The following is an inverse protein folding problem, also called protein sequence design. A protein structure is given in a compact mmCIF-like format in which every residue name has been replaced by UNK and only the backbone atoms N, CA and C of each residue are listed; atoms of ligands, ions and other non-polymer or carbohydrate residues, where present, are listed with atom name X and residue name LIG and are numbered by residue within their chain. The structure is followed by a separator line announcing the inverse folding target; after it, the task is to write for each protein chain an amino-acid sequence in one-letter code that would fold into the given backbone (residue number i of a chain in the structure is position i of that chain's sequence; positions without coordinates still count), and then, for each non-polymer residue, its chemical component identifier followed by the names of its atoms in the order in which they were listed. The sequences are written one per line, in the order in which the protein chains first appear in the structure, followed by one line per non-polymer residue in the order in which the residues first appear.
data_IF_649980375587
#
_entry.id   IF_649980375587
#
_cell.length_a   1.000
_cell.length_b   1.000
_cell.length_c   1.000
_cell.angle_alpha   90.00
_cell.angle_beta   90.00
_cell.angle_gamma   90.00
#
_symmetry.space_group_name_H-M   'P 1'
#
loop_
_entity.id
_entity.type
_entity.pdbx_description
1 polymer ?
#
# COMPACT_ATOMS: atom_id res chain seq x y z
N UNK A 1 -65.50 45.85 -17.93
CA UNK A 1 -63.65 46.24 -18.14
C UNK A 1 -63.49 46.14 -16.29
N UNK A 2 -61.58 45.11 -16.42
CA UNK A 2 -61.44 45.09 -15.12
C UNK A 2 -60.97 46.61 -15.12
N UNK A 3 -61.28 47.45 -13.94
CA UNK A 3 -60.23 48.98 -13.54
C UNK A 3 -59.22 48.53 -12.71
N UNK A 4 -58.43 49.42 -12.70
CA UNK A 4 -56.79 49.50 -12.34
C UNK A 4 -57.03 50.79 -11.16
N UNK A 5 -57.31 50.34 -9.96
CA UNK A 5 -57.38 51.21 -8.78
C UNK A 5 -55.90 52.54 -9.03
N UNK A 6 -56.03 53.34 -8.95
CA UNK A 6 -54.92 54.44 -8.57
C UNK A 6 -53.49 53.89 -8.09
N UNK A 7 -53.76 53.12 -6.66
CA UNK A 7 -52.88 52.33 -6.01
C UNK A 7 -52.33 50.99 -6.71
N UNK A 8 -52.82 50.83 -7.36
CA UNK A 8 -51.92 49.72 -8.61
C UNK A 8 -51.23 50.10 -9.43
N UNK A 9 -51.53 51.42 -9.86
CA UNK A 9 -50.60 52.07 -11.11
C UNK A 9 -49.23 52.61 -10.03
N UNK A 10 -49.58 53.22 -8.96
CA UNK A 10 -48.50 53.61 -8.06
C UNK A 10 -47.33 52.35 -7.36
N UNK A 11 -48.05 51.12 -7.11
CA UNK A 11 -47.32 50.07 -7.26
C UNK A 11 -46.36 49.00 -8.21
N UNK A 12 -47.13 49.35 -9.40
CA UNK A 12 -46.57 48.80 -10.47
C UNK A 12 -45.17 49.58 -10.95
N UNK A 13 -44.97 51.56 -10.61
CA UNK A 13 -44.17 52.80 -10.94
C UNK A 13 -43.11 52.08 -9.62
N UNK A 14 -43.42 51.52 -8.62
CA UNK A 14 -42.65 51.75 -7.54
C UNK A 14 -41.90 50.23 -7.45
N UNK A 15 -42.63 48.90 -7.99
CA UNK A 15 -41.77 47.82 -8.35
C UNK A 15 -40.91 47.74 -9.77
N UNK A 16 -41.63 48.66 -10.85
CA UNK A 16 -40.50 49.52 -11.57
C UNK A 16 -39.32 49.59 -11.25
N UNK A 17 -39.71 50.83 -10.28
CA UNK A 17 -37.73 51.39 -9.78
C UNK A 17 -37.69 50.24 -8.90
N UNK A 18 -37.75 49.19 -8.33
CA UNK A 18 -36.93 48.55 -7.34
C UNK A 18 -36.20 47.59 -8.37
N UNK A 19 -36.85 47.42 -9.70
CA UNK A 19 -36.50 45.78 -10.26
C UNK A 19 -35.16 46.93 -10.83
N UNK A 20 -35.42 48.01 -11.45
CA UNK A 20 -34.08 49.04 -11.96
C UNK A 20 -33.00 49.42 -10.99
N UNK A 21 -33.06 49.68 -9.96
CA UNK A 21 -32.14 49.63 -8.60
C UNK A 21 -32.00 48.09 -8.63
N UNK A 22 -32.30 47.19 -8.60
CA UNK A 22 -31.67 45.66 -8.41
C UNK A 22 -30.77 45.13 -9.59
N UNK A 23 -31.78 45.69 -10.84
CA UNK A 23 -30.87 45.59 -12.04
C UNK A 23 -29.35 46.21 -11.93
N UNK A 24 -29.42 47.84 -11.89
CA UNK A 24 -27.90 48.47 -11.29
C UNK A 24 -27.15 47.48 -10.98
N UNK A 25 -27.22 47.59 -9.18
CA UNK A 25 -26.45 46.52 -8.90
C UNK A 25 -25.92 45.28 -9.03
N UNK A 26 -27.26 44.73 -9.64
CA UNK A 26 -26.55 43.16 -10.38
C UNK A 26 -25.91 43.74 -11.36
N UNK A 27 -25.83 44.84 -12.40
CA UNK A 27 -24.59 45.26 -13.30
C UNK A 27 -23.12 45.45 -12.40
N UNK A 28 -23.42 46.37 -11.63
CA UNK A 28 -22.10 46.35 -10.37
C UNK A 28 -21.65 45.43 -9.66
N UNK A 29 -22.22 44.87 -9.59
CA UNK A 29 -21.23 43.12 -8.97
C UNK A 29 -21.12 42.49 -9.96
N UNK A 30 -21.39 42.52 -11.41
CA UNK A 30 -20.88 41.55 -12.30
C UNK A 30 -19.45 42.37 -12.92
N UNK A 31 -19.63 43.73 -12.97
CA UNK A 31 -18.35 44.66 -13.08
C UNK A 31 -17.24 44.79 -12.07
N UNK A 32 -17.98 44.33 -10.75
CA UNK A 32 -16.84 43.96 -9.63
C UNK A 32 -16.06 42.77 -10.08
N UNK A 33 -17.04 42.04 -9.75
CA UNK A 33 -16.22 39.90 -10.11
C UNK A 33 -15.89 39.92 -11.02
N UNK A 34 -16.04 40.71 -12.82
CA UNK A 34 -14.89 40.34 -13.97
C UNK A 34 -13.69 41.43 -13.40
N UNK A 35 -14.07 42.25 -13.00
CA UNK A 35 -12.72 42.63 -12.40
C UNK A 35 -11.49 42.05 -11.77
N UNK A 36 -12.09 41.37 -10.68
CA UNK A 36 -11.51 40.50 -9.31
C UNK A 36 -11.27 39.54 -10.24
N UNK A 37 -12.58 38.95 -11.31
CA UNK A 37 -11.27 37.50 -12.31
C UNK A 37 -10.57 38.00 -13.31
N UNK A 38 -10.39 39.44 -14.01
CA UNK A 38 -9.39 39.42 -14.51
C UNK A 38 -7.89 39.81 -13.73
N UNK A 39 -7.92 39.95 -12.53
CA UNK A 39 -7.14 39.84 -11.31
C UNK A 39 -6.65 38.60 -11.43
N UNK A 40 -7.61 37.77 -10.70
CA UNK A 40 -7.04 36.67 -10.94
C UNK A 40 -6.20 35.76 -11.93
N UNK A 41 -7.14 36.09 -12.71
CA UNK A 41 -6.19 35.85 -14.18
C UNK A 41 -4.67 36.07 -13.75
N UNK A 42 -5.03 37.64 -14.39
CA UNK A 42 -3.23 37.59 -14.41
C UNK A 42 -1.86 37.43 -13.59
N UNK A 43 -2.73 37.09 -12.11
CA UNK A 43 -1.93 36.75 -11.14
C UNK A 43 -1.64 35.02 -11.20
N UNK A 44 -2.42 34.23 -11.68
CA UNK A 44 -2.36 33.10 -11.97
C UNK A 44 -1.22 33.02 -12.96
N UNK A 45 -1.55 33.85 -13.99
CA UNK A 45 -0.60 33.23 -14.76
C UNK A 45 1.45 33.95 -14.87
N UNK A 46 0.98 34.81 -13.87
CA UNK A 46 2.55 35.65 -13.66
C UNK A 46 3.51 34.43 -12.46
N UNK A 47 2.24 33.72 -11.74
CA UNK A 47 2.71 32.80 -10.71
C UNK A 47 3.08 32.07 -11.37
N UNK A 48 2.16 31.23 -12.34
CA UNK A 48 3.17 29.87 -12.81
C UNK A 48 4.39 29.91 -14.20
N UNK A 49 4.45 31.36 -14.90
CA UNK A 49 5.21 31.47 -14.73
C UNK A 49 6.65 31.61 -13.85
N UNK A 50 6.08 32.27 -12.76
CA UNK A 50 7.90 32.49 -11.44
C UNK A 50 7.57 30.95 -10.85
N UNK A 51 6.97 30.01 -10.96
CA UNK A 51 7.06 29.11 -10.54
C UNK A 51 7.74 27.87 -11.94
N UNK A 52 7.35 28.41 -12.60
CA UNK A 52 7.66 27.53 -14.08
C UNK A 52 9.73 27.94 -14.07
N UNK A 53 9.85 28.84 -13.79
CA UNK A 53 11.30 29.62 -13.73
C UNK A 53 11.85 28.92 -12.93
N UNK A 54 11.30 28.65 -11.47
CA UNK A 54 12.10 28.23 -10.28
C UNK A 54 12.63 26.72 -10.54
N UNK A 55 11.71 26.05 -11.29
CA UNK A 55 11.80 24.71 -11.45
C UNK A 55 12.82 24.19 -12.76
N UNK A 56 12.86 25.24 -13.17
CA UNK A 56 14.15 25.28 -14.48
C UNK A 56 15.39 25.30 -13.97
N UNK A 57 15.15 26.76 -13.15
CA UNK A 57 16.75 27.02 -12.40
C UNK A 57 16.81 25.76 -11.52
N UNK A 58 16.28 25.44 -10.35
CA UNK A 58 16.29 24.51 -9.38
C UNK A 58 16.97 22.95 -10.82
N UNK A 59 16.49 22.91 -11.64
CA UNK A 59 16.51 21.43 -12.06
C UNK A 59 18.48 21.81 -12.67
N UNK A 60 18.66 22.81 -13.48
CA UNK A 60 19.89 23.43 -13.50
C UNK A 60 20.96 23.46 -12.57
N UNK A 61 20.33 23.83 -11.33
CA UNK A 61 21.59 23.90 -10.30
C UNK A 61 21.85 22.59 -10.02
N UNK A 62 20.15 21.56 -10.04
CA UNK A 62 20.86 20.08 -9.27
C UNK A 62 21.85 19.73 -10.40
N UNK A 63 21.50 19.35 -11.83
CA UNK A 63 22.32 18.79 -12.39
C UNK A 63 23.59 19.15 -12.63
N UNK A 64 24.24 20.65 -12.24
CA UNK A 64 25.55 20.77 -12.03
C UNK A 64 25.80 20.10 -10.93
N UNK A 65 25.34 20.12 -9.80
CA UNK A 65 25.77 19.84 -8.39
C UNK A 65 26.12 18.78 -8.06
N UNK A 66 24.71 17.86 -8.84
CA UNK A 66 25.14 16.34 -8.70
C UNK A 66 26.22 16.05 -9.69
N UNK A 67 26.56 16.42 -11.20
CA UNK A 67 27.85 16.10 -11.98
C UNK A 67 29.07 16.52 -10.93
N UNK A 68 28.98 17.99 -10.16
CA UNK A 68 30.29 17.70 -9.24
C UNK A 68 30.66 17.19 -8.21
N UNK A 69 29.50 16.58 -8.12
CA UNK A 69 29.66 15.53 -5.93
C UNK A 69 30.21 14.12 -6.87
N UNK A 70 29.85 13.79 -8.14
CA UNK A 70 30.51 12.98 -8.76
C UNK A 70 31.85 12.92 -9.38
N UNK A 71 32.70 13.87 -9.63
CA UNK A 71 33.83 13.78 -10.10
C UNK A 71 34.86 14.20 -9.11
N UNK A 72 34.36 14.45 -7.95
CA UNK A 72 35.48 14.54 -6.89
C UNK A 72 36.12 13.25 -6.40
N UNK A 73 35.49 12.35 -6.83
CA UNK A 73 35.93 10.87 -6.40
C UNK A 73 36.50 10.02 -7.74
N UNK A 74 37.07 11.11 -8.63
CA UNK A 74 37.50 10.40 -10.01
C UNK A 74 38.87 10.89 -9.96
N UNK A 75 39.96 10.02 -8.73
CA UNK A 75 41.69 10.39 -9.64
C UNK A 75 41.69 9.42 -10.62
N UNK A 76 42.04 9.94 -11.45
CA UNK A 76 42.93 9.55 -12.88
C UNK A 76 42.52 8.09 -13.87
N UNK A 77 42.89 8.90 -15.28
CA UNK A 77 42.44 7.93 -16.12
C UNK A 77 44.00 7.43 -16.18
N UNK A 78 43.88 6.05 -16.11
CA UNK A 78 45.20 5.71 -17.60
C UNK A 78 44.47 4.11 -17.69
N UNK A 79 44.19 3.83 -18.88
CA UNK A 79 44.42 2.68 -19.62
C UNK A 79 43.23 1.32 -19.10
N UNK A 80 42.19 1.37 -20.50
CA UNK A 80 41.22 0.30 -19.88
C UNK A 80 41.93 -0.76 -20.75
N UNK A 81 42.64 -1.23 -19.99
CA UNK A 81 43.14 -2.85 -19.45
C UNK A 81 42.18 -3.24 -18.45
N UNK A 82 41.25 -4.06 -19.03
CA UNK A 82 39.83 -4.93 -17.81
C UNK A 82 40.20 -5.97 -17.35
N UNK A 83 41.77 -5.89 -16.62
CA UNK A 83 41.91 -7.25 -16.39
C UNK A 83 40.68 -7.88 -16.02
N UNK A 84 40.63 -9.61 -16.54
CA UNK A 84 39.28 -10.55 -16.33
C UNK A 84 39.23 -10.52 -14.96
N UNK A 85 39.85 -10.63 -14.26
CA UNK A 85 39.68 -11.00 -12.84
C UNK A 85 39.15 -9.95 -11.93
N UNK A 86 39.09 -8.22 -13.01
CA UNK A 86 38.30 -7.19 -12.13
C UNK A 86 36.72 -7.14 -12.76
N UNK A 87 36.44 -8.17 -14.08
CA UNK A 87 35.21 -7.94 -14.44
C UNK A 87 34.46 -9.58 -13.84
N UNK A 88 35.42 -10.46 -13.52
CA UNK A 88 34.20 -11.00 -12.17
C UNK A 88 34.63 -10.63 -11.33
N UNK A 89 35.32 -10.10 -10.50
CA UNK A 89 34.81 -9.30 -9.48
C UNK A 89 33.63 -8.22 -9.50
N UNK A 90 33.23 -7.98 -10.65
CA UNK A 90 32.33 -6.94 -10.80
C UNK A 90 30.62 -7.97 -11.06
N UNK A 91 31.16 -8.96 -11.88
CA UNK A 91 29.54 -9.42 -12.10
C UNK A 91 29.82 -10.76 -11.16
N UNK A 92 30.56 -10.81 -9.85
CA UNK A 92 30.33 -11.77 -8.66
C UNK A 92 29.58 -10.56 -7.74
N UNK A 93 30.11 -9.46 -7.83
CA UNK A 93 29.05 -8.53 -7.06
C UNK A 93 27.81 -8.23 -7.31
N UNK A 94 27.57 -8.25 -8.92
CA UNK A 94 26.29 -8.32 -9.07
C UNK A 94 25.44 -9.02 -9.13
N UNK A 95 25.89 -10.66 -9.04
CA UNK A 95 25.25 -11.74 -8.36
C UNK A 95 24.90 -11.78 -6.92
N UNK A 96 25.76 -11.67 -6.25
CA UNK A 96 25.57 -11.12 -4.76
C UNK A 96 24.40 -9.74 -4.42
N UNK A 97 24.42 -9.11 -5.36
CA UNK A 97 23.30 -7.81 -4.88
C UNK A 97 21.88 -8.72 -5.40
N UNK A 98 21.73 -9.32 -6.83
CA UNK A 98 20.58 -9.89 -6.66
C UNK A 98 20.07 -10.99 -5.60
N UNK A 99 21.25 -11.58 -5.61
CA UNK A 99 20.65 -12.80 -4.11
C UNK A 99 19.68 -11.94 -3.20
N UNK A 100 21.00 -10.83 -2.68
CA UNK A 100 20.40 -10.57 -1.51
C UNK A 100 18.93 -9.67 -1.56
N UNK A 101 19.19 -8.70 -3.46
CA UNK A 101 17.59 -8.27 -3.63
C UNK A 101 16.71 -9.73 -3.23
N UNK A 102 16.85 -10.99 -3.83
CA UNK A 102 15.72 -11.90 -3.89
C UNK A 102 15.43 -12.36 -2.53
N UNK A 103 16.43 -12.35 -1.60
CA UNK A 103 16.57 -12.86 -0.13
C UNK A 103 15.89 -11.61 0.35
N UNK A 104 15.48 -10.27 0.20
CA UNK A 104 14.94 -9.32 0.86
C UNK A 104 13.15 -9.29 0.33
N UNK A 105 13.18 -9.82 -1.01
CA UNK A 105 11.63 -10.01 -1.74
C UNK A 105 11.03 -10.86 -0.88
N UNK A 106 11.66 -12.58 -0.88
CA UNK A 106 11.10 -13.78 0.44
C UNK A 106 10.91 -13.14 1.68
N UNK A 107 11.55 -12.04 1.87
CA UNK A 107 11.58 -11.91 3.29
C UNK A 107 10.03 -10.68 3.59
N UNK A 108 10.22 -9.38 2.75
CA UNK A 108 9.23 -8.99 2.53
C UNK A 108 7.40 -9.84 2.10
N UNK A 109 7.82 -10.63 1.22
CA UNK A 109 6.22 -11.52 1.22
C UNK A 109 6.22 -12.13 2.00
N UNK A 110 6.82 -13.19 2.77
CA UNK A 110 6.72 -13.76 4.15
C UNK A 110 5.86 -12.38 5.53
N UNK A 111 6.71 -11.41 5.61
CA UNK A 111 5.86 -10.24 6.48
C UNK A 111 4.55 -9.91 6.08
N UNK A 112 4.67 -9.69 4.64
CA UNK A 112 2.79 -9.30 4.12
C UNK A 112 2.22 -10.82 3.98
N UNK A 113 2.16 -12.15 4.03
CA UNK A 113 2.04 -13.19 4.44
C UNK A 113 1.64 -13.15 5.88
N UNK A 114 2.47 -13.10 6.55
CA UNK A 114 2.35 -13.00 8.46
C UNK A 114 1.03 -12.11 8.66
N UNK A 115 1.24 -10.67 7.94
CA UNK A 115 0.57 -9.61 8.38
C UNK A 115 -1.08 -9.86 7.42
N UNK A 116 -1.03 -10.47 6.98
CA UNK A 116 -2.77 -11.29 6.30
C UNK A 116 -3.07 -11.93 7.41
N UNK A 117 -2.52 -13.17 7.76
CA UNK A 117 -2.70 -14.25 8.22
C UNK A 117 -3.08 -13.74 10.19
N UNK A 118 -2.45 -12.18 10.31
CA UNK A 118 -2.49 -11.43 11.72
C UNK A 118 -4.07 -11.24 11.92
N UNK A 119 -4.68 -11.32 10.54
CA UNK A 119 -6.00 -10.48 10.45
C UNK A 119 -7.28 -11.16 10.20
N UNK A 120 -7.19 -12.63 9.94
CA UNK A 120 -8.18 -13.70 9.69
C UNK A 120 -7.81 -15.18 10.58
N UNK A 121 -8.74 -15.45 11.40
CA UNK A 121 -8.67 -16.71 12.25
C UNK A 121 -8.67 -17.82 11.08
N UNK A 122 -7.49 -18.57 11.82
CA UNK A 122 -6.50 -19.52 10.95
C UNK A 122 -7.05 -21.03 11.47
N UNK A 123 -7.22 -22.00 10.62
CA UNK A 123 -7.76 -23.53 11.10
C UNK A 123 -6.28 -24.34 10.59
N UNK A 124 -6.35 -24.96 11.63
CA UNK A 124 -5.06 -25.97 11.20
C UNK A 124 -5.12 -27.07 11.87
N UNK A 125 -4.98 -28.35 11.30
CA UNK A 125 -5.14 -29.47 11.70
C UNK A 125 -3.58 -30.18 12.46
N UNK A 126 -3.78 -30.67 13.60
CA UNK A 126 -2.71 -31.14 14.26
C UNK A 126 -2.70 -32.72 14.76
N UNK A 127 -1.67 -33.36 14.74
CA UNK A 127 -1.49 -34.93 14.45
C UNK A 127 -0.40 -34.90 15.38
N UNK A 128 -1.10 -35.65 16.51
CA UNK A 128 -0.37 -35.83 18.04
C UNK A 128 0.48 -34.92 18.31
N UNK A 129 0.88 -35.26 19.38
CA UNK A 129 1.80 -34.37 20.37
C UNK A 129 2.68 -35.84 21.24
N UNK A 130 4.29 -35.16 20.87
CA UNK A 130 5.17 -35.76 21.66
C UNK A 130 6.40 -34.95 22.48
N UNK A 131 6.25 -35.96 23.76
CA UNK A 131 6.98 -35.21 24.52
C UNK A 131 8.42 -35.20 24.41
N UNK A 132 9.04 -35.90 23.07
CA UNK A 132 10.34 -36.42 23.01
C UNK A 132 11.48 -35.58 22.14
N UNK A 133 12.53 -34.86 22.39
CA UNK A 133 12.92 -33.47 21.60
C UNK A 133 13.98 -33.90 21.00
N UNK A 134 13.71 -34.75 19.96
CA UNK A 134 14.80 -35.02 19.01
C UNK A 134 13.97 -35.95 17.55
N UNK A 135 13.61 -35.07 17.10
CA UNK A 135 12.96 -35.88 15.54
C UNK A 135 12.89 -34.33 14.44
N UNK A 136 13.94 -34.11 13.71
CA UNK A 136 14.54 -32.91 12.45
C UNK A 136 14.06 -33.94 11.38
N UNK A 137 12.47 -34.50 11.31
CA UNK A 137 11.97 -34.93 9.80
C UNK A 137 10.63 -34.08 9.40
N UNK A 138 11.06 -33.03 9.83
CA UNK A 138 9.70 -31.96 8.77
C UNK A 138 10.79 -31.91 7.55
N UNK A 139 10.94 -32.39 6.16
CA UNK A 139 11.54 -32.61 5.19
C UNK A 139 10.53 -30.58 5.16
N UNK A 140 11.87 -29.55 4.67
CA UNK A 140 11.72 -28.66 4.36
C UNK A 140 10.81 -28.39 2.70
N UNK A 141 10.45 -29.18 2.30
CA UNK A 141 9.05 -29.82 1.19
C UNK A 141 7.60 -29.50 1.68
N UNK A 142 7.48 -29.12 3.08
CA UNK A 142 6.34 -28.88 3.51
C UNK A 142 5.77 -27.91 3.72
N UNK A 143 5.48 -26.57 2.80
CA UNK A 143 5.45 -24.96 2.69
C UNK A 143 3.81 -25.22 3.74
N UNK A 144 3.05 -25.80 4.40
CA UNK A 144 2.25 -25.63 5.33
C UNK A 144 2.24 -26.30 6.81
N UNK A 145 3.49 -26.16 7.26
CA UNK A 145 3.72 -26.93 8.79
C UNK A 145 3.48 -25.18 9.59
N UNK A 146 3.38 -25.58 10.60
CA UNK A 146 3.57 -24.44 11.33
C UNK A 146 3.96 -25.06 13.17
N UNK A 147 5.13 -24.72 13.23
CA UNK A 147 5.49 -25.67 14.44
C UNK A 147 4.80 -24.49 16.05
N UNK A 148 3.98 -25.10 16.70
CA UNK A 148 3.73 -24.38 17.91
C UNK A 148 4.16 -24.92 18.99
N UNK A 149 5.22 -24.26 19.68
CA UNK A 149 5.56 -24.76 20.91
C UNK A 149 5.11 -24.52 22.46
N UNK A 150 4.37 -25.56 22.84
CA UNK A 150 3.42 -25.48 23.98
C UNK A 150 3.96 -26.16 25.02
N UNK A 151 5.25 -25.87 25.67
CA UNK A 151 5.52 -26.75 26.53
C UNK A 151 4.09 -27.44 27.50
N UNK A 152 4.26 -29.23 27.66
CA UNK A 152 5.66 -29.81 27.30
C UNK A 152 5.60 -30.43 26.01
N UNK A 153 4.40 -30.23 25.27
CA UNK A 153 3.84 -30.43 23.80
C UNK A 153 4.46 -30.03 22.81
N UNK A 154 4.97 -31.12 21.78
CA UNK A 154 5.38 -30.51 20.38
C UNK A 154 3.77 -31.00 19.50
N UNK A 155 3.46 -29.93 19.03
CA UNK A 155 2.36 -30.21 18.24
C UNK A 155 2.58 -30.40 16.77
N UNK A 156 2.46 -31.49 15.85
CA UNK A 156 2.81 -31.11 14.67
C UNK A 156 0.84 -30.91 13.56
N UNK A 157 1.11 -29.25 13.29
CA UNK A 157 0.01 -29.27 12.44
C UNK A 157 0.39 -28.96 11.30
N UNK A 158 -0.84 -29.99 10.27
CA UNK A 158 -0.37 -30.06 8.76
C UNK A 158 -1.54 -29.68 8.30
N UNK A 159 -1.27 -28.18 7.50
CA UNK A 159 -2.05 -27.59 6.92
C UNK A 159 -2.72 -26.11 7.79
N UNK A 160 -2.67 -25.56 7.11
CA UNK A 160 -3.04 -23.91 7.45
C UNK A 160 -4.48 -23.65 6.27
N UNK A 161 -6.11 -23.09 6.64
CA UNK A 161 -6.87 -23.47 6.23
C UNK A 161 -7.78 -22.13 6.34
N UNK A 162 -8.17 -21.47 5.51
CA UNK A 162 -9.05 -20.23 5.45
C UNK A 162 -10.47 -20.43 6.40
N UNK A 163 -11.01 -21.24 5.92
CA UNK A 163 -12.44 -22.02 6.63
C UNK A 163 -12.58 -22.94 7.46
N UNK A 164 -13.17 -23.42 8.52
CA UNK A 164 -12.94 -24.30 9.30
C UNK A 164 -13.51 -25.85 8.36
N UNK A 165 -14.37 -25.61 7.21
CA UNK A 165 -14.84 -26.73 6.61
C UNK A 165 -13.21 -27.43 5.74
N UNK A 166 -13.09 -26.58 5.22
CA UNK A 166 -12.02 -27.30 4.51
C UNK A 166 -10.42 -27.76 5.31
N UNK A 167 -10.38 -27.29 6.80
CA UNK A 167 -9.57 -28.39 7.62
C UNK A 167 -10.25 -29.08 8.25
N UNK A 168 -11.91 -29.86 8.51
CA UNK A 168 -12.65 -30.51 8.62
C UNK A 168 -12.63 -31.64 7.97
N UNK A 169 -12.35 -31.24 6.34
CA UNK A 169 -12.04 -31.83 5.47
C UNK A 169 -10.80 -32.39 5.45
N UNK A 170 -9.59 -31.53 5.70
CA UNK A 170 -8.31 -32.68 5.53
C UNK A 170 -8.10 -33.27 6.73
N UNK A 171 -8.73 -32.80 7.67
CA UNK A 171 -8.86 -33.88 9.41
C UNK A 171 -9.18 -35.45 8.75
N UNK A 172 -10.57 -35.17 8.10
CA UNK A 172 -10.99 -36.39 7.45
C UNK A 172 -10.00 -37.32 6.76
N UNK A 173 -9.80 -36.74 5.33
CA UNK A 173 -8.87 -37.04 4.86
C UNK A 173 -7.21 -37.78 5.74
N UNK A 174 -6.87 -37.39 6.56
CA UNK A 174 -5.98 -37.49 7.69
C UNK A 174 -6.47 -38.91 8.50
N UNK A 175 -7.09 -38.73 9.05
CA UNK A 175 -8.59 -40.02 9.81
C UNK A 175 -8.03 -41.04 8.62
N UNK A 176 -8.48 -41.01 7.45
CA UNK A 176 -8.75 -42.17 6.36
C UNK A 176 -7.26 -43.04 6.05
N UNK A 177 -6.42 -41.56 6.37
CA UNK A 177 -4.61 -42.40 6.49
C UNK A 177 -4.39 -42.97 7.19
N UNK A 178 -4.71 -43.36 8.08
CA UNK A 178 -4.59 -43.77 10.00
C UNK A 178 -3.86 -43.19 10.80
N UNK A 179 -4.47 -41.43 10.76
CA UNK A 179 -4.04 -40.44 11.69
C UNK A 179 -5.70 -40.76 12.42
N UNK A 180 -5.87 -41.35 13.54
CA UNK A 180 -7.18 -41.18 13.56
C UNK A 180 -6.99 -40.14 14.88
N UNK A 181 -6.06 -39.46 15.80
CA UNK A 181 -6.21 -38.76 16.93
C UNK A 181 -6.27 -37.47 15.84
N UNK A 182 -6.04 -36.98 14.69
CA UNK A 182 -6.42 -35.67 13.99
C UNK A 182 -7.47 -34.76 14.92
N UNK A 183 -6.76 -33.44 15.12
CA UNK A 183 -7.86 -32.56 15.39
C UNK A 183 -8.22 -31.13 15.03
N UNK A 184 -9.08 -30.58 14.71
CA UNK A 184 -8.93 -28.90 13.89
C UNK A 184 -8.76 -27.81 15.44
N UNK A 185 -7.88 -27.41 15.19
CA UNK A 185 -7.45 -26.41 16.42
C UNK A 185 -7.54 -24.38 15.57
N UNK A 186 -8.39 -23.91 15.73
CA UNK A 186 -8.37 -22.42 15.73
C UNK A 186 -7.31 -21.64 16.23
N UNK A 187 -6.88 -20.54 15.14
CA UNK A 187 -5.64 -19.69 15.84
C UNK A 187 -6.00 -18.11 15.17
N UNK A 188 -5.93 -17.18 16.00
CA UNK A 188 -5.76 -15.86 15.99
C UNK A 188 -4.81 -14.78 16.50
N UNK A 189 -3.88 -14.32 15.87
CA UNK A 189 -2.85 -13.70 16.62
C UNK A 189 -1.70 -14.46 16.76
N UNK A 190 -1.41 -15.82 16.29
CA UNK A 190 -0.55 -16.59 16.56
C UNK A 190 -0.83 -17.36 17.88
N UNK A 191 -2.00 -17.43 18.80
CA UNK A 191 -2.31 -18.03 20.15
C UNK A 191 -3.64 -18.74 18.98
N UNK A 192 -3.77 -20.37 20.29
CA UNK A 192 -4.48 -21.28 20.18
C UNK A 192 -6.25 -20.48 20.65
N UNK A 193 -7.17 -20.14 19.52
CA UNK A 193 -8.20 -19.78 20.67
C UNK A 193 -9.14 -21.65 21.26
N UNK A 194 -9.54 -22.46 20.20
CA UNK A 194 -10.33 -23.38 20.60
C UNK A 194 -9.57 -24.22 19.61
N UNK A 195 -10.66 -25.91 20.05
CA UNK A 195 -10.14 -26.94 19.40
C UNK A 195 -11.51 -27.00 18.92
N UNK A 196 -11.84 -26.74 17.39
CA UNK A 196 -12.96 -27.01 16.95
C UNK A 196 -13.59 -28.12 16.61
N UNK A 197 -15.12 -28.93 16.34
CA UNK A 197 -15.68 -29.52 16.53
C UNK A 197 -15.44 -30.63 14.75
N UNK A 198 -15.31 -31.81 15.14
CA UNK A 198 -15.02 -32.78 14.12
C UNK A 198 -15.78 -32.55 13.06
N UNK A 199 -17.16 -32.15 13.07
CA UNK A 199 -18.32 -32.18 11.86
C UNK A 199 -18.86 -30.63 11.76
#
# INVERSE_FOLDING_TARGET
MPFIEESDLLELHKDIDKAQIINERLLDQIKFKNKEIKKSKIQRNVLAGITGLFLIGTLIVFSFTAGRSVSNNYDSPSNLLVSIDSLDAIKSRIDNLKQQNEELSLVREFYLAKKFLEKETIYSVQVKSFVDNNMTLASEALTNTMFVKTNPFYSYSLGNFETLEEAQTFRKQLVDLGFSDAFVASYKDGKRIQIEDPF
#
